data_IF_987487763699
#
_entry.id   IF_987487763699
#
_cell.length_a   1.000
_cell.length_b   1.000
_cell.length_c   1.000
_cell.angle_alpha   90.00
_cell.angle_beta   90.00
_cell.angle_gamma   90.00
#
_symmetry.space_group_name_H-M   'P 1'
#
loop_
_entity.id
_entity.type
_entity.pdbx_description
1 polymer ?
#
# COMPACT_ATOMS: atom_id res chain seq x y z
N UNK A 1 -21.72 8.37 5.86
CA UNK A 1 -21.24 9.00 4.31
C UNK A 1 -19.72 9.50 4.06
N UNK A 2 -18.81 8.51 4.93
CA UNK A 2 -17.38 9.12 5.81
C UNK A 2 -16.32 8.24 4.97
N UNK A 3 -16.92 7.27 3.57
CA UNK A 3 -15.95 6.26 2.88
C UNK A 3 -14.76 6.98 1.71
N UNK A 4 -15.73 8.28 1.42
CA UNK A 4 -14.76 9.06 0.02
C UNK A 4 -13.56 10.16 0.60
N UNK A 5 -13.69 10.73 1.57
CA UNK A 5 -12.70 11.95 1.83
C UNK A 5 -11.17 11.20 1.98
N UNK A 6 -11.28 10.18 2.71
CA UNK A 6 -9.97 9.19 3.19
C UNK A 6 -9.55 8.42 1.98
N UNK A 7 -10.41 7.79 0.92
CA UNK A 7 -9.93 7.20 -0.60
C UNK A 7 -9.47 8.83 -1.27
N UNK A 8 -9.86 9.79 -0.88
CA UNK A 8 -9.36 11.07 -1.77
C UNK A 8 -7.50 11.12 -1.35
N UNK A 9 -7.62 11.72 -0.04
CA UNK A 9 -6.26 12.12 0.46
C UNK A 9 -5.58 10.55 0.21
N UNK A 10 -5.70 9.77 0.37
CA UNK A 10 -4.54 8.60 -0.03
C UNK A 10 -4.45 8.89 -1.67
N UNK A 11 -5.46 8.67 -2.30
CA UNK A 11 -5.38 9.13 -3.65
C UNK A 11 -4.68 10.08 -4.39
N UNK A 12 -5.00 11.74 -3.36
CA UNK A 12 -4.37 12.74 -3.72
C UNK A 12 -2.02 12.43 -3.24
N UNK A 13 -1.94 11.33 -2.56
CA UNK A 13 -0.87 11.24 -2.06
C UNK A 13 0.05 9.93 -3.30
N UNK A 14 -1.07 9.19 -3.50
CA UNK A 14 -0.13 8.06 -4.50
C UNK A 14 -0.42 9.24 -6.18
N UNK A 15 -1.08 10.15 -6.16
CA UNK A 15 -1.18 10.60 -7.55
C UNK A 15 -0.05 11.63 -7.56
N UNK A 16 0.75 11.86 -6.79
CA UNK A 16 2.16 12.55 -6.83
C UNK A 16 3.31 12.01 -6.72
N UNK A 17 3.07 10.22 -6.78
CA UNK A 17 4.31 9.27 -7.25
C UNK A 17 4.01 9.17 -8.40
N UNK A 18 5.31 9.50 -9.10
CA UNK A 18 5.82 8.60 -10.72
C UNK A 18 5.75 7.26 -10.42
N UNK A 19 4.73 6.78 -9.95
CA UNK A 19 4.43 5.27 -9.71
C UNK A 19 3.09 4.41 -10.82
N UNK A 20 3.39 3.70 -11.67
CA UNK A 20 2.53 2.90 -12.02
C UNK A 20 1.17 3.06 -12.18
N UNK A 21 0.27 3.26 -12.57
CA UNK A 21 -1.29 3.42 -12.50
C UNK A 21 -1.42 1.45 -11.78
N UNK A 22 -0.56 0.83 -11.99
CA UNK A 22 -1.19 -0.37 -11.65
C UNK A 22 -0.95 -0.67 -10.40
N UNK A 23 0.66 -0.35 -9.93
CA UNK A 23 1.14 -0.02 -8.14
C UNK A 23 0.33 0.52 -7.53
N UNK A 24 -0.59 1.59 -8.25
CA UNK A 24 -1.31 2.56 -7.40
C UNK A 24 -2.60 1.79 -6.73
N UNK A 25 -3.23 0.93 -7.94
CA UNK A 25 -4.45 0.27 -7.79
C UNK A 25 -4.04 -1.11 -6.84
N UNK A 26 -2.68 -1.71 -6.41
CA UNK A 26 -2.51 -2.50 -5.25
C UNK A 26 -2.48 -1.79 -4.01
N UNK A 27 -2.37 -0.57 -4.41
CA UNK A 27 -1.72 -0.16 -2.96
C UNK A 27 -3.24 0.58 -2.07
N UNK A 28 -4.48 0.46 -3.33
CA UNK A 28 -5.79 1.00 -2.70
C UNK A 28 -6.52 -0.35 -2.01
N UNK A 29 -6.16 -1.38 -3.07
CA UNK A 29 -6.50 -2.99 -2.54
C UNK A 29 -5.95 -3.35 -1.36
N UNK A 30 -4.80 -2.90 -0.82
CA UNK A 30 -4.27 -2.85 0.76
C UNK A 30 -4.97 -1.75 1.58
N UNK A 31 -5.77 -0.77 1.31
CA UNK A 31 -6.08 0.11 2.48
C UNK A 31 -7.70 -0.64 2.47
N UNK A 32 -8.32 -1.16 1.37
CA UNK A 32 -9.79 -1.44 1.43
C UNK A 32 -9.52 -2.87 2.14
N UNK A 33 -8.43 -3.55 2.16
CA UNK A 33 -8.09 -5.08 2.92
C UNK A 33 -8.42 -4.31 4.52
N UNK A 34 -6.93 -3.28 4.96
CA UNK A 34 -7.18 -3.28 6.13
C UNK A 34 -8.64 -2.37 7.29
N UNK A 35 -9.15 -1.46 5.90
CA UNK A 35 -10.72 -0.79 6.47
C UNK A 35 -11.74 -2.21 6.62
N UNK A 36 -11.51 -3.51 6.05
CA UNK A 36 -12.38 -4.31 6.19
C UNK A 36 -12.36 -5.46 7.07
N UNK A 37 -10.79 -6.04 7.04
CA UNK A 37 -10.31 -6.77 8.02
C UNK A 37 -9.91 -6.12 9.28
N UNK A 38 -9.21 -4.78 9.65
CA UNK A 38 -8.57 -4.43 10.59
C UNK A 38 -7.37 -4.63 10.44
N UNK A 39 -6.35 -5.67 9.61
CA UNK A 39 -4.91 -5.43 9.69
C UNK A 39 -4.98 -6.41 8.38
N UNK A 40 -3.34 -6.41 8.16
CA UNK A 40 -3.16 -7.50 7.41
C UNK A 40 -1.81 -7.85 6.89
N UNK A 41 -1.56 -9.18 6.67
CA UNK A 41 -0.58 -9.90 6.68
C UNK A 41 0.16 -9.83 5.59
N UNK A 42 1.30 -10.25 5.44
CA UNK A 42 2.49 -10.96 4.51
C UNK A 42 1.63 -11.56 3.54
N UNK A 43 0.99 -12.68 3.62
CA UNK A 43 0.34 -13.06 2.36
C UNK A 43 -0.69 -12.74 1.83
N UNK A 44 -1.28 -11.66 2.54
CA UNK A 44 -2.46 -10.96 1.74
C UNK A 44 -2.06 -10.01 0.91
N UNK A 45 -0.69 -9.63 1.32
CA UNK A 45 0.13 -8.59 0.69
C UNK A 45 1.10 -9.10 -0.31
N UNK A 46 1.44 -10.42 -0.31
CA UNK A 46 1.83 -11.00 -1.65
C UNK A 46 0.58 -11.81 -2.41
N UNK A 47 -0.25 -11.80 -2.35
CA UNK A 47 -1.23 -12.11 -3.07
C UNK A 47 -1.77 -10.32 -4.40
N UNK A 48 -2.05 -9.08 -3.20
CA UNK A 48 -2.61 -8.54 -3.53
C UNK A 48 -1.07 -7.83 -4.64
N UNK A 49 0.28 -8.08 -4.36
CA UNK A 49 0.79 -7.67 -5.28
C UNK A 49 1.70 -8.25 -6.18
N UNK A 50 1.17 -10.15 -6.28
CA UNK A 50 1.55 -10.56 -7.45
C UNK A 50 3.30 -11.20 -6.61
N UNK A 51 3.70 -10.44 -6.44
CA UNK A 51 5.06 -10.67 -5.85
C UNK A 51 5.49 -11.05 -4.81
N UNK A 52 6.67 -11.89 -4.20
CA UNK A 52 6.98 -11.81 -3.07
C UNK A 52 7.09 -10.47 -2.14
N UNK A 53 6.78 -10.26 -1.35
CA UNK A 53 6.81 -8.77 -0.31
C UNK A 53 6.91 -9.56 1.12
N UNK A 54 8.37 -8.88 1.48
CA UNK A 54 8.97 -8.85 3.03
C UNK A 54 8.90 -8.36 4.14
N UNK A 55 9.24 -8.29 4.91
CA UNK A 55 9.17 -7.15 6.27
C UNK A 55 10.86 -7.20 6.91
N UNK A 56 11.00 -6.38 7.38
CA UNK A 56 12.28 -6.08 7.62
C UNK A 56 11.96 -5.35 9.50
N UNK A 57 10.69 -5.48 9.95
CA UNK A 57 10.10 -5.10 11.19
C UNK A 57 9.70 -3.83 10.97
N UNK A 58 9.77 -3.02 10.02
CA UNK A 58 9.90 -1.37 10.12
C UNK A 58 9.10 -1.43 8.73
N UNK A 59 9.33 -1.72 7.70
CA UNK A 59 8.58 -1.64 6.05
C UNK A 59 8.35 -2.65 5.77
N UNK A 60 7.61 -2.53 4.96
CA UNK A 60 7.26 -4.16 3.50
C UNK A 60 8.12 -3.42 2.32
N UNK A 61 8.45 -4.66 2.28
CA UNK A 61 9.79 -4.59 0.64
C UNK A 61 9.16 -5.42 -0.40
N UNK A 62 9.47 -4.56 -2.10
CA UNK A 62 8.91 -5.33 -3.21
C UNK A 62 10.60 -5.37 -3.48
N UNK A 63 10.33 -6.04 -4.73
CA UNK A 63 11.73 -6.01 -5.80
C UNK A 63 11.86 -4.51 -6.31
N UNK A 64 10.85 -3.92 -6.53
CA UNK A 64 10.93 -2.68 -7.27
C UNK A 64 10.67 -1.18 -5.97
N UNK A 65 10.13 -1.76 -5.11
CA UNK A 65 10.04 -0.20 -4.27
C UNK A 65 9.86 -0.76 -2.69
N UNK A 66 9.85 -0.16 -1.88
CA UNK A 66 9.51 0.01 0.07
C UNK A 66 8.35 1.03 -0.01
N UNK A 67 7.22 0.26 1.12
CA UNK A 67 6.23 1.51 1.90
C UNK A 67 6.10 0.61 2.97
N UNK A 68 5.33 1.54 4.09
CA UNK A 68 4.61 1.50 5.40
C UNK A 68 3.43 0.95 5.00
N UNK A 69 2.70 0.79 6.11
CA UNK A 69 1.10 0.47 5.94
C UNK A 69 0.63 0.91 7.36
N UNK A 70 0.21 1.93 7.90
CA UNK A 70 -0.12 2.47 8.98
C UNK A 70 -1.30 1.56 9.42
N UNK A 71 -1.14 0.46 10.54
CA UNK A 71 -1.91 -0.44 11.02
C UNK A 71 -3.20 0.45 11.94
N UNK A 72 -3.17 1.09 11.88
CA UNK A 72 -4.25 2.14 12.60
C UNK A 72 -5.07 2.79 11.83
N UNK A 73 -4.82 3.67 10.32
CA UNK A 73 -5.42 3.93 9.69
C UNK A 73 -5.43 3.09 8.31
N UNK A 74 -4.38 2.18 8.14
CA UNK A 74 -4.74 1.50 6.86
C UNK A 74 -4.35 2.21 5.75
N UNK A 75 -3.43 3.57 5.86
CA UNK A 75 -2.86 4.37 4.90
C UNK A 75 -1.17 3.76 4.49
N UNK A 76 -1.38 3.84 3.29
CA UNK A 76 0.18 3.61 2.43
C UNK A 76 0.87 4.30 2.48
N UNK A 77 1.99 4.58 2.65
CA UNK A 77 3.65 5.64 2.16
C UNK A 77 4.30 4.70 1.16
N UNK A 78 4.79 4.83 0.62
CA UNK A 78 5.53 4.20 -0.41
C UNK A 78 7.24 5.09 0.05
N UNK A 79 7.61 4.47 0.79
CA UNK A 79 9.05 4.89 1.49
C UNK A 79 10.50 5.46 0.09
N UNK A 80 10.28 4.55 -0.83
CA UNK A 80 11.36 4.00 -2.20
C UNK A 80 11.20 4.05 -2.83
N UNK A 81 11.02 4.35 -4.19
CA UNK A 81 11.53 3.70 -5.45
C UNK A 81 12.75 2.89 -5.64
N UNK A 82 12.47 1.27 -6.04
CA UNK A 82 14.18 1.32 -6.44
C UNK A 82 14.19 0.94 -7.77
N UNK A 83 14.86 2.83 -8.46
CA UNK A 83 14.90 2.55 -9.75
C UNK A 83 15.86 1.38 -9.97
N UNK A 84 15.52 0.74 -11.22
CA UNK A 84 16.49 -0.15 -11.89
C UNK A 84 17.90 0.87 -12.07
#
# INVERSE_FOLDING_TARGET
>A
MAGDNANHMIINRLSNMDCPNATKAKFLSVVRHVKQFGSINDLDLCKIFGETIWSDGREYHSAAFSFKVDRMTGDCEISQYKNQ
#
